data_IF_622158161078
#
_entry.id   IF_622158161078
#
_cell.length_a   1.000
_cell.length_b   1.000
_cell.length_c   1.000
_cell.angle_alpha   90.00
_cell.angle_beta   90.00
_cell.angle_gamma   90.00
#
_symmetry.space_group_name_H-M   'P 1'
#
loop_
_entity.id
_entity.type
_entity.pdbx_description
1 polymer ?
#
# COMPACT_ATOMS: atom_id res chain seq x y z
N UNK A 1 41.45 -7.95 2.50
CA UNK A 1 40.77 -7.57 2.06
C UNK A 1 40.00 -6.34 2.62
N UNK A 2 40.53 -5.56 1.89
CA UNK A 2 40.62 -3.90 1.93
C UNK A 2 38.96 -3.29 1.58
N UNK A 3 38.12 -3.01 2.15
CA UNK A 3 37.20 -2.23 1.75
C UNK A 3 37.47 -1.26 1.25
N UNK A 4 37.13 -0.66 0.00
CA UNK A 4 37.51 0.74 -1.02
C UNK A 4 35.74 1.08 -0.32
N UNK A 5 35.48 1.84 0.29
CA UNK A 5 34.11 2.41 0.97
C UNK A 5 34.68 4.12 1.14
N UNK A 6 35.73 4.60 0.05
CA UNK A 6 35.76 6.21 0.47
C UNK A 6 34.90 7.16 -0.67
N UNK A 7 34.74 6.39 -2.13
CA UNK A 7 33.38 7.00 -2.96
C UNK A 7 32.02 7.12 -2.45
N UNK A 8 31.46 5.99 -2.21
CA UNK A 8 30.23 5.36 -1.33
C UNK A 8 29.88 6.42 -0.71
N UNK A 9 30.40 7.25 0.47
CA UNK A 9 30.54 7.40 1.35
C UNK A 9 29.82 9.23 0.85
N UNK A 10 31.08 8.84 0.25
CA UNK A 10 30.82 11.28 -0.02
C UNK A 10 29.43 11.21 -1.57
N UNK A 11 29.20 10.63 -1.93
CA UNK A 11 27.76 10.03 -2.74
C UNK A 11 26.79 9.77 -2.06
N UNK A 12 26.45 9.47 -0.88
CA UNK A 12 25.84 9.02 0.84
C UNK A 12 25.65 10.41 1.11
N UNK A 13 26.51 11.25 1.02
CA UNK A 13 26.03 12.29 1.83
C UNK A 13 26.35 13.61 1.34
N UNK A 14 26.20 13.50 -0.42
CA UNK A 14 25.54 14.34 -1.31
C UNK A 14 24.33 14.28 -1.31
N UNK A 15 23.71 12.96 -1.76
CA UNK A 15 22.74 12.79 -2.04
C UNK A 15 21.60 12.87 -0.75
N UNK A 16 22.16 12.32 0.37
CA UNK A 16 21.33 12.61 2.13
C UNK A 16 21.15 14.50 1.66
N UNK A 17 21.70 15.41 1.69
CA UNK A 17 21.49 17.12 1.09
C UNK A 17 20.10 16.91 0.60
N UNK A 18 20.31 16.18 -0.51
CA UNK A 18 18.97 16.18 -1.44
C UNK A 18 17.35 15.28 -0.50
N UNK A 19 17.29 14.65 0.41
CA UNK A 19 16.67 14.01 1.48
C UNK A 19 15.76 14.69 1.69
N UNK A 20 16.35 16.44 2.25
CA UNK A 20 15.38 17.34 2.73
C UNK A 20 14.15 18.27 1.86
N UNK A 21 14.50 17.36 0.70
CA UNK A 21 13.23 17.59 -0.15
C UNK A 21 11.79 16.91 0.34
N UNK A 22 10.84 17.46 0.56
CA UNK A 22 9.52 17.18 1.12
C UNK A 22 8.72 16.60 -0.19
N UNK A 23 8.86 15.14 -0.02
CA UNK A 23 8.52 14.22 -1.39
C UNK A 23 6.93 14.23 -1.15
N UNK A 24 6.26 14.06 -2.41
CA UNK A 24 4.86 14.55 -3.08
C UNK A 24 4.40 13.18 -3.10
N UNK A 25 5.05 11.95 -2.82
CA UNK A 25 4.92 10.65 -3.45
C UNK A 25 4.16 10.37 -4.92
N UNK A 26 4.99 10.95 -6.18
CA UNK A 26 4.45 10.06 -7.34
C UNK A 26 5.62 9.43 -7.76
N UNK A 27 4.92 8.01 -8.25
CA UNK A 27 5.87 6.95 -8.72
C UNK A 27 5.89 6.60 -9.92
N UNK A 28 7.13 6.34 -10.55
CA UNK A 28 7.38 5.83 -11.91
C UNK A 28 8.28 4.67 -11.95
N UNK A 29 7.38 3.59 -12.92
CA UNK A 29 8.52 2.96 -13.41
C UNK A 29 8.45 2.90 -14.48
N UNK A 30 10.12 2.45 -15.31
CA UNK A 30 10.33 2.79 -16.44
C UNK A 30 11.30 1.44 -17.00
N UNK A 31 10.33 1.15 -17.57
CA UNK A 31 11.19 -0.06 -18.53
C UNK A 31 11.06 -1.58 -17.68
N UNK A 32 10.76 -1.54 -16.58
CA UNK A 32 11.02 -2.41 -15.56
C UNK A 32 11.06 -4.07 -16.06
N UNK A 33 12.31 -4.81 -15.88
CA UNK A 33 12.02 -6.31 -15.73
C UNK A 33 12.78 -6.80 -14.66
N UNK A 34 12.09 -8.10 -14.08
CA UNK A 34 12.47 -8.64 -13.10
C UNK A 34 12.24 -9.48 -13.31
N UNK A 35 13.10 -11.16 -12.46
CA UNK A 35 12.99 -12.31 -12.31
C UNK A 35 13.46 -12.51 -10.87
N UNK A 36 12.99 -13.63 -10.14
CA UNK A 36 13.30 -14.20 -8.67
C UNK A 36 14.45 -15.49 -9.06
N UNK A 37 13.95 -15.90 -10.04
CA UNK A 37 15.66 -16.88 -10.68
C UNK A 37 15.51 -16.49 -12.14
N UNK A 38 16.72 -17.04 -12.63
CA UNK A 38 17.29 -17.22 -13.94
C UNK A 38 16.08 -17.67 -14.91
N UNK A 39 15.76 -17.21 -16.19
CA UNK A 39 14.68 -17.81 -16.99
C UNK A 39 13.36 -16.80 -16.66
N UNK A 40 12.94 -16.74 -15.42
CA UNK A 40 11.61 -16.76 -15.18
C UNK A 40 11.31 -15.55 -15.12
N UNK A 41 11.00 -14.68 -16.14
CA UNK A 41 10.50 -13.10 -16.02
C UNK A 41 9.25 -12.67 -15.36
N UNK A 42 8.95 -12.27 -14.00
CA UNK A 42 8.07 -12.22 -13.36
C UNK A 42 7.56 -10.79 -13.82
N UNK A 43 8.52 -10.07 -13.97
CA UNK A 43 8.01 -8.50 -15.00
C UNK A 43 8.15 -8.27 -15.69
N UNK A 44 7.57 -8.03 -16.76
CA UNK A 44 8.51 -7.37 -18.12
C UNK A 44 7.95 -6.33 -18.66
N UNK A 45 9.03 -5.39 -19.05
CA UNK A 45 8.92 -4.22 -19.76
C UNK A 45 8.24 -3.06 -19.12
N UNK A 46 7.93 -3.50 -17.93
CA UNK A 46 7.13 -2.70 -17.49
C UNK A 46 7.02 -1.42 -16.50
N UNK A 47 5.88 -0.50 -17.37
CA UNK A 47 5.89 1.10 -17.23
C UNK A 47 5.00 1.44 -16.93
N UNK A 48 4.41 2.40 -15.70
CA UNK A 48 3.43 3.36 -15.41
C UNK A 48 3.90 4.22 -14.80
N UNK A 49 3.11 5.34 -14.75
CA UNK A 49 3.07 6.70 -13.31
C UNK A 49 2.11 6.62 -12.60
N UNK A 50 2.03 6.98 -11.60
CA UNK A 50 1.43 7.51 -10.44
C UNK A 50 1.95 8.65 -10.14
N UNK A 51 1.00 9.58 -9.61
CA UNK A 51 1.00 11.64 -9.58
C UNK A 51 0.51 11.03 -7.93
N UNK A 52 1.29 12.09 -7.23
CA UNK A 52 1.06 12.89 -6.08
C UNK A 52 -0.57 12.86 -5.70
N UNK A 53 -1.13 11.99 -4.39
CA UNK A 53 -2.18 11.77 -4.20
C UNK A 53 -3.22 11.19 -5.20
N UNK A 54 -2.97 10.22 -6.20
CA UNK A 54 -3.54 9.51 -6.78
C UNK A 54 -3.84 7.98 -6.29
N UNK A 55 -4.89 7.48 -5.98
CA UNK A 55 -5.53 5.93 -5.76
C UNK A 55 -5.17 5.21 -6.73
N UNK A 56 -4.48 3.93 -6.72
CA UNK A 56 -4.25 3.44 -8.17
C UNK A 56 -4.62 1.95 -7.55
N UNK A 57 -5.51 1.28 -8.30
CA UNK A 57 -5.70 0.40 -7.95
C UNK A 57 -4.64 -1.12 -8.95
N UNK A 58 -3.82 -1.81 -8.63
CA UNK A 58 -3.94 -3.17 -9.53
C UNK A 58 -4.85 -4.49 -9.43
N UNK A 59 -5.02 -4.34 -10.68
CA UNK A 59 -5.64 -6.16 -10.91
C UNK A 59 -5.12 -6.76 -11.76
N UNK A 60 -5.24 -8.28 -11.82
CA UNK A 60 -4.66 -8.69 -12.59
C UNK A 60 -5.45 -10.61 -12.11
N UNK A 61 -4.86 -11.26 -12.65
CA UNK A 61 -4.70 -13.18 -12.42
C UNK A 61 -3.80 -13.28 -11.09
N UNK A 62 -4.27 -13.92 -10.54
CA UNK A 62 -3.01 -14.73 -9.37
C UNK A 62 -1.68 -14.69 -10.31
N UNK A 63 -0.19 -14.69 -9.53
CA UNK A 63 0.51 -14.76 -10.85
C UNK A 63 0.92 -13.47 -11.53
N UNK A 64 0.17 -12.67 -11.69
CA UNK A 64 0.04 -11.25 -12.82
C UNK A 64 1.41 -10.57 -11.75
N UNK A 65 1.92 -10.56 -11.39
CA UNK A 65 3.12 -9.68 -10.50
C UNK A 65 2.52 -8.78 -9.79
N UNK A 66 1.21 -8.04 -9.31
CA UNK A 66 0.91 -7.24 -8.66
C UNK A 66 1.83 -7.09 -7.18
N UNK A 67 2.22 -8.42 -5.81
CA UNK A 67 2.96 -8.40 -5.13
C UNK A 67 4.66 -8.22 -5.51
N UNK A 68 4.71 -8.42 -6.62
CA UNK A 68 6.36 -8.22 -6.89
C UNK A 68 6.26 -6.89 -6.97
N UNK A 69 5.58 -6.05 -7.75
CA UNK A 69 5.69 -4.40 -8.13
C UNK A 69 5.98 -3.90 -6.83
N UNK A 70 5.05 -4.40 -5.57
CA UNK A 70 5.37 -2.92 -4.28
C UNK A 70 6.46 -4.24 -3.75
N UNK A 71 7.44 -5.50 -3.79
CA UNK A 71 8.30 -5.87 -3.84
C UNK A 71 10.29 -4.98 -4.27
N UNK A 72 9.11 -4.55 -5.18
CA UNK A 72 10.34 -4.00 -6.11
C UNK A 72 10.17 -2.43 -5.41
N UNK A 73 9.37 -1.80 -5.13
CA UNK A 73 9.12 -0.44 -4.46
C UNK A 73 9.27 -0.43 -3.48
N UNK A 74 9.09 -1.67 -2.48
CA UNK A 74 10.13 -1.22 -1.04
C UNK A 74 10.95 -1.52 -1.31
N UNK A 75 12.42 -1.82 -2.48
CA UNK A 75 13.51 -2.31 -2.93
C UNK A 75 13.91 -3.15 -1.83
N UNK A 76 13.17 -4.50 -1.28
CA UNK A 76 13.32 -5.56 -1.33
C UNK A 76 14.02 -6.72 -1.95
N UNK A 77 13.96 -6.82 -3.43
CA UNK A 77 14.81 -6.99 -4.66
C UNK A 77 14.53 -5.70 -5.50
N UNK A 78 15.87 -5.92 -6.16
CA UNK A 78 16.06 -4.92 -7.78
C UNK A 78 15.69 -5.58 -8.28
N UNK A 79 15.60 -4.46 -9.58
CA UNK A 79 15.35 -4.97 -11.07
C UNK A 79 16.46 -5.30 -11.73
N UNK A 80 16.41 -6.01 -12.52
CA UNK A 80 17.50 -6.42 -13.40
C UNK A 80 17.50 -5.75 -14.74
N UNK A 81 16.89 -4.71 -14.88
CA UNK A 81 16.29 -3.80 -15.85
C UNK A 81 16.09 -2.56 -15.65
N UNK A 82 15.45 -1.44 -16.08
CA UNK A 82 15.03 -0.15 -15.77
C UNK A 82 14.68 1.06 -14.68
N UNK A 83 13.99 1.42 -14.04
CA UNK A 83 14.18 2.40 -13.67
C UNK A 83 13.02 2.20 -12.38
N UNK A 84 12.77 2.71 -10.81
CA UNK A 84 11.61 2.63 -10.33
C UNK A 84 12.16 3.87 -9.77
N UNK A 85 11.44 5.35 -9.63
CA UNK A 85 11.34 6.84 -8.94
C UNK A 85 10.56 6.98 -8.10
N UNK A 86 10.80 8.18 -7.08
CA UNK A 86 9.95 8.51 -6.15
C UNK A 86 10.32 9.65 -6.31
N UNK A 87 9.50 10.95 -6.63
CA UNK A 87 9.52 12.29 -7.25
C UNK A 87 10.57 12.28 -8.00
N UNK A 88 11.00 11.76 -8.94
CA UNK A 88 12.00 11.67 -10.41
C UNK A 88 13.35 11.70 -9.57
N UNK A 89 13.37 10.98 -8.54
CA UNK A 89 14.51 10.18 -7.83
C UNK A 89 14.51 8.55 -7.87
N UNK A 90 15.73 8.24 -8.36
CA UNK A 90 15.53 6.63 -8.45
C UNK A 90 16.14 6.13 -6.64
N UNK A 91 15.31 4.70 -6.44
CA UNK A 91 15.19 4.58 -5.22
C UNK A 91 16.31 3.82 -4.77
N UNK A 92 17.12 3.40 -6.02
CA UNK A 92 18.54 2.91 -5.51
C UNK A 92 19.21 4.26 -4.98
N UNK A 93 18.76 5.34 -4.95
CA UNK A 93 19.91 6.61 -4.75
C UNK A 93 19.11 7.37 -3.34
N UNK A 94 17.65 6.46 -2.60
CA UNK A 94 17.43 6.87 -2.10
C UNK A 94 18.00 6.09 -0.48
N UNK A 95 18.52 6.95 0.71
CA UNK A 95 18.40 5.59 1.76
C UNK A 95 17.43 5.09 2.29
N UNK A 96 18.02 3.80 2.15
CA UNK A 96 17.15 2.68 2.62
C UNK A 96 15.91 3.04 3.40
N UNK A 97 16.52 3.61 4.99
CA UNK A 97 15.60 3.81 6.30
C UNK A 97 14.63 5.01 6.04
N UNK A 98 15.07 6.46 4.80
CA UNK A 98 14.27 7.06 4.38
C UNK A 98 13.21 6.62 3.56
N UNK A 99 13.29 5.57 2.43
CA UNK A 99 12.66 4.86 1.73
C UNK A 99 11.45 4.37 2.76
N UNK A 100 12.17 3.35 3.14
CA UNK A 100 10.97 2.65 4.43
C UNK A 100 10.31 3.60 5.34
N UNK A 101 10.37 4.85 5.55
CA UNK A 101 9.94 5.78 6.25
C UNK A 101 8.92 6.26 5.61
N UNK A 102 9.20 7.12 4.29
CA UNK A 102 7.95 7.25 3.23
C UNK A 102 6.95 6.14 2.62
N UNK A 103 6.71 5.09 2.97
CA UNK A 103 6.25 3.65 2.41
C UNK A 103 5.80 3.56 3.69
N UNK A 104 4.48 3.09 4.04
CA UNK A 104 3.49 2.41 4.57
C UNK A 104 2.96 1.23 3.57
N UNK A 105 3.39 -0.28 3.97
CA UNK A 105 2.76 -1.27 4.18
C UNK A 105 1.79 -2.31 4.76
N UNK A 106 0.60 -2.19 4.45
CA UNK A 106 -0.33 -2.94 4.88
C UNK A 106 -0.17 -4.26 3.92
N UNK A 107 -0.48 -5.20 4.60
CA UNK A 107 -0.38 -6.67 4.33
C UNK A 107 -1.43 -7.13 4.18
N UNK A 108 -1.89 -8.18 3.77
CA UNK A 108 -2.69 -9.54 3.65
C UNK A 108 -3.17 -9.77 5.30
N UNK A 109 -2.07 -10.12 5.50
CA UNK A 109 -2.69 -10.73 6.92
C UNK A 109 -2.00 -9.47 7.88
N UNK A 110 -3.71 -9.43 8.65
CA UNK A 110 -3.60 -8.28 9.59
C UNK A 110 -2.97 -8.85 10.79
N UNK A 111 -1.69 -8.72 11.62
CA UNK A 111 -1.12 -9.05 12.63
C UNK A 111 -1.43 -7.85 14.02
N UNK A 112 -2.14 -8.30 15.24
CA UNK A 112 -2.56 -7.37 16.10
C UNK A 112 -2.12 -8.06 17.29
N UNK A 113 -1.29 -6.91 17.93
CA UNK A 113 -0.35 -7.49 19.47
C UNK A 113 -0.79 -7.61 20.27
N UNK A 114 -0.65 -8.80 21.24
CA UNK A 114 -1.31 -8.49 22.57
C UNK A 114 -1.02 -7.01 23.04
N UNK A 115 -2.09 -6.45 24.36
CA UNK A 115 -1.51 -4.99 24.76
C UNK A 115 -3.25 -4.29 24.23
N UNK A 116 -2.94 -2.89 24.67
CA UNK A 116 -3.99 -2.02 24.22
C UNK A 116 -4.26 -1.39 22.93
N UNK A 117 -5.00 -0.81 22.56
CA UNK A 117 -5.10 -0.07 21.18
C UNK A 117 -4.09 0.95 21.13
N UNK A 118 -4.22 1.84 22.19
CA UNK A 118 -2.90 2.64 22.06
C UNK A 118 -1.26 2.50 21.60
N UNK A 119 -1.34 0.98 22.24
CA UNK A 119 0.25 0.00 22.09
C UNK A 119 0.11 -0.50 20.36
N UNK A 120 -0.65 -0.53 20.30
CA UNK A 120 -1.06 -1.15 19.10
C UNK A 120 -1.25 -0.02 17.61
N UNK A 121 -1.21 1.23 17.82
CA UNK A 121 -0.98 2.19 17.21
C UNK A 121 -0.05 3.12 17.12
N UNK A 122 0.83 2.82 18.56
CA UNK A 122 1.82 3.76 18.08
C UNK A 122 3.40 3.05 17.70
N UNK A 123 3.57 1.52 17.87
CA UNK A 123 4.24 0.69 17.66
C UNK A 123 5.86 1.34 17.71
N UNK A 124 6.37 1.89 18.60
CA UNK A 124 7.51 2.26 19.25
C UNK A 124 7.59 3.87 18.30
N UNK A 125 7.07 4.24 18.31
CA UNK A 125 6.65 6.08 18.42
C UNK A 125 6.58 6.77 19.31
N UNK A 126 7.15 7.59 19.73
CA UNK A 126 7.24 8.95 20.94
C UNK A 126 5.87 9.35 21.39
N UNK A 127 4.98 8.96 20.87
CA UNK A 127 3.76 10.09 20.28
C UNK A 127 2.98 9.80 22.55
N UNK A 128 2.49 10.76 22.91
CA UNK A 128 1.67 10.83 23.64
C UNK A 128 0.89 10.36 23.17
N UNK A 129 -0.51 10.37 24.61
CA UNK A 129 -1.91 9.51 24.41
C UNK A 129 -2.67 10.62 23.62
N UNK A 130 -2.57 11.95 24.01
CA UNK A 130 -3.84 13.22 23.52
C UNK A 130 -3.49 13.21 22.26
N UNK A 131 -1.80 13.39 21.25
CA UNK A 131 -1.31 13.23 20.70
C UNK A 131 -1.66 11.89 19.39
N UNK A 132 -2.02 10.79 20.23
CA UNK A 132 -2.27 9.69 19.70
C UNK A 132 -4.15 10.10 18.99
N UNK A 133 -4.81 10.58 20.64
CA UNK A 133 -6.12 10.43 20.12
C UNK A 133 -6.73 11.62 18.75
N UNK A 134 -5.81 12.81 19.17
CA UNK A 134 -5.65 13.68 17.90
C UNK A 134 -5.82 13.47 16.88
N UNK A 135 -4.43 12.48 16.21
CA UNK A 135 -4.30 11.84 15.43
C UNK A 135 -5.49 10.66 14.42
N UNK A 136 -5.97 10.15 15.67
CA UNK A 136 -7.14 8.87 15.63
C UNK A 136 -8.34 9.63 15.02
N UNK A 137 -8.68 10.92 15.50
CA UNK A 137 -9.80 11.49 14.78
C UNK A 137 -9.42 12.36 13.40
N UNK A 138 -8.25 12.61 13.53
CA UNK A 138 -7.70 13.35 12.00
C UNK A 138 -7.53 12.00 10.88
N UNK A 139 -7.41 10.75 11.31
CA UNK A 139 -8.08 9.67 10.59
C UNK A 139 -9.49 9.02 10.05
N UNK A 140 -10.36 9.73 11.08
CA UNK A 140 -11.30 8.94 11.16
C UNK A 140 -12.16 7.87 12.05
N UNK A 141 -11.00 7.52 13.11
CA UNK A 141 -10.99 6.61 13.55
C UNK A 141 -12.19 6.22 14.86
N UNK A 142 -12.56 7.56 15.01
CA UNK A 142 -13.18 7.97 15.99
C UNK A 142 -14.37 6.84 16.14
N UNK A 143 -15.46 6.60 15.25
CA UNK A 143 -16.16 5.19 15.11
C UNK A 143 -16.03 3.56 15.84
N UNK A 144 -14.76 3.74 15.35
CA UNK A 144 -13.92 2.39 15.88
C UNK A 144 -13.77 2.94 17.43
N UNK A 145 -13.14 3.61 17.55
CA UNK A 145 -12.86 4.05 19.30
C UNK A 145 -13.71 4.29 20.17
N UNK A 146 -14.99 5.00 19.72
CA UNK A 146 -16.71 4.80 20.15
C UNK A 146 -17.01 3.10 20.31
N UNK A 147 -17.03 2.23 19.81
CA UNK A 147 -17.12 1.07 19.46
C UNK A 147 -16.59 0.20 21.02
N UNK A 148 -15.25 0.75 21.15
CA UNK A 148 -14.20 0.29 21.70
C UNK A 148 -14.44 0.58 23.47
N UNK A 149 -15.03 -0.43 24.19
CA UNK A 149 -15.11 -0.25 25.83
C UNK A 149 -14.07 0.83 26.26
N UNK A 150 -12.97 1.11 26.50
CA UNK A 150 -12.20 1.87 26.94
C UNK A 150 -11.20 2.64 25.99
N UNK A 151 -11.85 2.62 24.77
CA UNK A 151 -11.39 3.70 23.81
C UNK A 151 -9.88 3.18 23.20
N UNK A 152 -8.83 4.27 23.30
CA UNK A 152 -7.61 3.98 23.42
C UNK A 152 -7.10 2.47 24.20
N UNK A 153 -7.40 3.02 25.37
CA UNK A 153 -6.81 2.04 26.58
C UNK A 153 -7.66 0.06 26.55
N UNK A 154 -8.04 -0.08 25.55
CA UNK A 154 -9.15 -1.00 25.47
C UNK A 154 -7.93 -2.64 24.98
N UNK A 155 -8.31 -3.55 26.08
CA UNK A 155 -7.21 -4.37 25.72
C UNK A 155 -7.79 -5.82 24.79
N UNK A 156 -6.63 -5.82 24.21
CA UNK A 156 -6.69 -6.61 22.56
C UNK A 156 -5.77 -8.32 23.41
N UNK A 157 -7.06 -8.83 22.98
CA UNK A 157 -6.45 -10.36 22.90
C UNK A 157 -5.41 -10.99 21.87
N UNK A 158 -5.06 -11.50 22.11
CA UNK A 158 -4.22 -12.16 21.45
C UNK A 158 -5.10 -12.21 19.80
N UNK A 159 -4.23 -11.16 18.93
CA UNK A 159 -4.39 -11.48 17.25
C UNK A 159 -6.15 -11.10 17.21
N UNK A 160 -6.18 -9.81 18.33
CA UNK A 160 -6.89 -9.32 18.06
C UNK A 160 -8.16 -9.88 18.22
N UNK A 161 -8.27 -11.12 19.02
CA UNK A 161 -9.97 -11.84 19.19
C UNK A 161 -11.10 -11.63 19.47
N UNK A 162 -10.92 -10.32 20.23
CA UNK A 162 -11.72 -9.40 20.46
C UNK A 162 -12.34 -8.56 19.51
N UNK A 163 -11.96 -8.15 18.24
CA UNK A 163 -12.18 -7.33 17.41
C UNK A 163 -12.89 -7.98 16.29
N UNK A 164 -13.49 -7.48 15.54
CA UNK A 164 -14.31 -8.26 14.33
C UNK A 164 -12.92 -7.87 13.06
N UNK A 165 -13.59 -8.40 12.03
CA UNK A 165 -12.44 -8.73 10.86
C UNK A 165 -12.19 -7.70 10.74
N UNK A 166 -13.25 -6.44 10.48
CA UNK A 166 -13.33 -4.92 9.56
C UNK A 166 -12.49 -4.26 10.69
N UNK A 167 -12.69 -4.47 12.00
CA UNK A 167 -11.96 -3.20 13.10
C UNK A 167 -10.37 -3.78 13.37
N UNK A 168 -9.83 -5.27 12.95
CA UNK A 168 -8.62 -5.32 13.01
C UNK A 168 -7.84 -4.82 11.37
N UNK A 169 -9.05 -5.14 10.23
CA UNK A 169 -8.30 -4.37 9.47
C UNK A 169 -8.03 -2.69 9.24
N UNK A 170 -9.02 -1.87 10.11
CA UNK A 170 -8.73 -0.55 9.88
C UNK A 170 -8.34 -0.45 10.97
N UNK A 171 -8.08 -1.46 12.11
CA UNK A 171 -6.75 -0.79 13.14
C UNK A 171 -5.06 -1.04 12.65
N UNK A 172 -4.84 -1.98 11.37
CA UNK A 172 -3.99 -2.10 10.80
C UNK A 172 -3.32 -1.33 10.15
N UNK A 173 -4.95 -0.66 9.15
CA UNK A 173 -4.32 0.41 8.21
C UNK A 173 -3.96 1.78 9.04
N UNK A 174 -4.59 2.04 9.96
CA UNK A 174 -4.02 3.16 10.98
C UNK A 174 -2.85 3.32 11.35
N UNK A 175 -2.45 1.84 12.20
CA UNK A 175 -1.08 1.79 12.52
C UNK A 175 -0.25 2.28 11.91
N UNK A 176 -0.16 2.14 10.32
CA UNK A 176 0.43 2.36 9.31
C UNK A 176 0.15 4.14 9.35
N UNK A 177 -0.89 4.39 9.13
CA UNK A 177 -1.56 6.03 8.57
C UNK A 177 -0.62 6.76 9.75
N UNK A 178 -0.81 6.92 10.77
CA UNK A 178 -0.39 7.54 12.17
C UNK A 178 0.92 7.92 12.09
N UNK A 179 1.92 7.11 11.27
CA UNK A 179 3.51 7.31 10.98
C UNK A 179 3.41 8.08 9.73
N UNK A 180 2.39 8.75 9.16
CA UNK A 180 1.99 9.81 8.10
C UNK A 180 3.04 9.27 6.68
N UNK A 181 3.05 8.04 6.71
CA UNK A 181 3.77 7.77 5.29
C UNK A 181 3.33 8.77 4.28
N UNK A 182 4.05 8.65 2.80
CA UNK A 182 3.84 9.68 1.76
C UNK A 182 3.37 8.68 0.62
N UNK A 183 3.36 7.49 0.77
CA UNK A 183 2.77 6.47 -0.40
C UNK A 183 2.23 5.63 0.51
N UNK A 184 1.10 5.09 0.71
CA UNK A 184 0.18 3.98 1.37
C UNK A 184 0.07 3.00 0.66
N UNK A 185 0.92 1.38 0.48
CA UNK A 185 0.60 0.52 -0.25
C UNK A 185 -0.09 -0.48 0.68
N UNK A 186 -1.72 -0.94 0.17
CA UNK A 186 -2.15 -1.87 0.43
C UNK A 186 -2.24 -3.10 -0.50
N UNK A 187 -2.19 -4.90 0.37
CA UNK A 187 -2.27 -5.86 -0.32
C UNK A 187 -3.27 -6.44 0.26
N UNK A 188 -4.99 -5.90 -0.56
CA UNK A 188 -6.23 -5.66 0.07
C UNK A 188 -6.62 -7.64 0.33
N UNK A 189 -6.20 -8.38 1.06
CA UNK A 189 -6.82 -9.85 1.10
C UNK A 189 -8.21 -9.51 2.40
N UNK A 190 -9.09 -9.63 2.28
CA UNK A 190 -10.23 -8.88 3.26
C UNK A 190 -11.16 -10.16 3.17
N UNK A 191 -11.20 -10.70 4.48
CA UNK A 191 -11.91 -11.62 5.05
C UNK A 191 -13.49 -11.86 4.49
N UNK A 192 -14.47 -12.70 4.73
CA UNK A 192 -15.82 -12.38 4.54
C UNK A 192 -16.25 -11.40 5.24
N UNK A 193 -16.67 -10.47 5.26
CA UNK A 193 -18.15 -9.18 5.79
C UNK A 193 -19.06 -9.24 5.40
N UNK A 194 -19.81 -8.62 6.17
CA UNK A 194 -21.31 -8.40 5.80
C UNK A 194 -21.52 -7.26 4.94
N UNK A 195 -22.43 -7.42 4.07
CA UNK A 195 -22.30 -5.90 3.16
C UNK A 195 -22.62 -4.64 3.97
N UNK A 196 -22.68 -4.56 5.12
CA UNK A 196 -23.28 -3.08 6.00
C UNK A 196 -21.99 -2.89 6.65
N UNK A 197 -21.18 -3.87 7.51
CA UNK A 197 -19.84 -3.07 7.91
C UNK A 197 -18.57 -3.06 6.38
N UNK A 198 -19.01 -3.78 5.55
CA UNK A 198 -17.95 -3.34 4.46
C UNK A 198 -18.56 -1.94 4.13
N UNK A 199 -19.57 -1.63 4.26
CA UNK A 199 -19.72 -0.30 3.68
C UNK A 199 -19.16 1.03 4.32
N UNK A 200 -19.02 0.82 5.68
CA UNK A 200 -18.24 0.81 6.97
C UNK A 200 -17.36 1.24 6.74
N UNK A 201 -16.25 0.83 6.74
CA UNK A 201 -14.72 0.31 6.84
C UNK A 201 -14.53 0.83 5.49
N UNK A 202 -14.96 0.88 4.25
CA UNK A 202 -14.97 1.64 2.85
C UNK A 202 -14.28 3.07 2.91
N UNK A 203 -15.70 3.32 3.92
CA UNK A 203 -15.87 5.15 3.92
C UNK A 203 -14.38 5.02 5.26
N UNK A 204 -14.25 4.45 6.27
CA UNK A 204 -13.28 4.79 6.69
C UNK A 204 -11.55 4.68 6.44
N UNK A 205 -11.63 3.67 5.50
CA UNK A 205 -10.55 3.26 4.46
C UNK A 205 -9.80 4.65 3.55
N UNK A 206 -11.43 5.20 3.00
CA UNK A 206 -11.14 5.93 1.99
C UNK A 206 -10.82 7.63 2.81
N UNK A 207 -11.11 7.74 3.64
CA UNK A 207 -10.42 8.95 4.70
C UNK A 207 -9.59 8.50 4.85
N UNK A 208 -8.95 7.69 5.45
CA UNK A 208 -7.49 7.16 6.13
C UNK A 208 -6.36 7.41 4.18
N UNK A 209 -6.89 7.03 3.19
CA UNK A 209 -6.25 7.30 2.03
C UNK A 209 -6.30 8.65 1.56
N UNK A 210 -7.12 9.79 1.60
CA UNK A 210 -7.66 10.63 1.06
C UNK A 210 -6.43 11.74 1.14
N UNK A 211 -5.30 11.84 1.29
CA UNK A 211 -4.35 13.14 1.33
C UNK A 211 -3.41 12.28 1.44
N UNK A 212 -3.22 10.97 0.50
CA UNK A 212 -1.96 10.16 0.09
C UNK A 212 -1.92 9.59 -1.13
N UNK A 213 -0.57 9.31 -1.64
CA UNK A 213 -0.36 8.09 -2.99
C UNK A 213 -0.85 6.97 -2.40
N UNK A 214 -2.06 6.58 -2.82
CA UNK A 214 -2.72 4.93 -2.41
C UNK A 214 -1.66 3.62 -3.60
N UNK A 215 -1.64 2.98 -3.54
CA UNK A 215 -1.16 1.71 -4.36
C UNK A 215 -2.22 0.62 -3.06
N UNK A 216 -3.02 0.03 -4.11
CA UNK A 216 -4.18 -1.09 -3.60
C UNK A 216 -4.12 -2.13 -4.91
N UNK A 217 -3.73 -3.49 -4.05
CA UNK A 217 -3.76 -4.98 -4.70
C UNK A 217 -5.35 -4.96 -4.48
N UNK A 218 -5.97 -4.88 -5.04
CA UNK A 218 -7.32 -4.77 -4.75
C UNK A 218 -7.93 -5.76 -4.84
N UNK A 219 -8.68 -7.07 -4.45
CA UNK A 219 -9.62 -7.85 -4.25
C UNK A 219 -11.34 -7.63 -4.57
N UNK A 220 -11.52 -6.79 -3.88
CA UNK A 220 -12.63 -6.14 -4.11
C UNK A 220 -13.58 -4.81 -5.15
N UNK A 221 -14.31 -5.25 -5.63
CA UNK A 221 -14.88 -4.32 -6.84
C UNK A 221 -15.39 -2.60 -5.74
N UNK A 222 -15.49 -3.03 -5.27
CA UNK A 222 -16.02 -1.94 -4.40
C UNK A 222 -14.32 -0.44 -4.19
N UNK A 223 -13.58 -1.22 -3.96
CA UNK A 223 -12.32 -0.54 -3.84
C UNK A 223 -11.48 0.02 -5.34
N UNK A 224 -11.80 -1.19 -6.27
CA UNK A 224 -11.52 -0.82 -7.70
C UNK A 224 -12.58 0.33 -8.39
N UNK A 225 -13.47 0.43 -7.96
CA UNK A 225 -14.73 1.12 -8.43
C UNK A 225 -14.46 2.51 -8.20
N UNK A 226 -13.66 2.61 -6.70
CA UNK A 226 -13.52 4.15 -6.21
C UNK A 226 -11.95 5.08 -6.55
N UNK A 227 -11.36 3.90 -7.29
CA UNK A 227 -9.88 4.00 -7.50
C UNK A 227 -9.86 5.54 -8.45
N UNK A 228 -8.97 5.95 -8.24
CA UNK A 228 -8.70 6.89 -9.59
C UNK A 228 -7.85 6.70 -11.03
N UNK A 229 -7.65 5.48 -10.45
CA UNK A 229 -6.62 4.46 -11.67
C UNK A 229 -6.86 3.40 -11.64
N UNK A 230 -6.65 2.32 -12.54
CA UNK A 230 -6.46 1.06 -12.75
C UNK A 230 -5.22 0.53 -13.45
N UNK A 231 -4.55 -0.45 -12.67
CA UNK A 231 -3.69 -0.78 -13.74
C UNK A 231 -3.54 -2.35 -13.86
N UNK A 232 -4.31 -2.52 -14.97
CA UNK A 232 -4.24 -4.17 -15.27
C UNK A 232 -3.19 -4.91 -15.57
N UNK A 233 -2.45 -5.83 -14.83
CA UNK A 233 -1.42 -7.02 -15.19
C UNK A 233 -1.60 -7.87 -15.81
N UNK A 234 -1.00 -8.28 -16.72
CA UNK A 234 -1.39 -9.87 -17.34
C UNK A 234 -0.19 -10.15 -17.60
N UNK A 235 0.29 -11.62 -17.09
CA UNK A 235 2.08 -12.14 -17.39
C UNK A 235 3.34 -11.53 -17.30
N UNK A 236 3.07 -10.52 -16.07
CA UNK A 236 3.91 -9.63 -15.55
C UNK A 236 4.16 -8.14 -16.58
N UNK A 237 3.16 -7.88 -17.13
CA UNK A 237 2.98 -6.39 -18.09
C UNK A 237 1.84 -5.59 -18.17
N UNK A 238 1.79 -4.50 -18.09
CA UNK A 238 0.80 -3.78 -18.52
C UNK A 238 0.55 -4.00 -19.53
N UNK A 239 -1.42 -4.03 -19.52
CA UNK A 239 -2.10 -4.84 -20.32
C UNK A 239 -3.37 -3.71 -20.97
N UNK A 240 -3.50 -3.19 -19.58
CA UNK A 240 -4.67 -1.97 -19.81
C UNK A 240 -4.36 -1.28 -18.82
N UNK A 241 -4.97 0.18 -18.97
CA UNK A 241 -4.63 1.39 -18.14
C UNK A 241 -6.31 2.31 -17.71
N UNK A 242 -6.68 2.52 -16.78
CA UNK A 242 -7.75 3.61 -17.50
C UNK A 242 -8.57 3.83 -15.82
N UNK A 243 -9.29 4.60 -15.84
CA UNK A 243 -10.80 4.55 -15.29
C UNK A 243 -11.54 3.13 -14.79
N UNK A 244 -12.36 2.40 -14.08
CA UNK A 244 -13.48 2.15 -13.89
C UNK A 244 -14.74 2.01 -15.18
N UNK A 245 -15.13 3.11 -15.68
CA UNK A 245 -15.82 3.57 -16.57
C UNK A 245 -15.15 3.08 -17.98
N UNK A 246 -13.88 3.69 -18.33
CA UNK A 246 -13.15 3.83 -19.63
C UNK A 246 -12.75 2.04 -19.55
N UNK A 247 -12.68 1.70 -18.66
CA UNK A 247 -11.69 0.06 -19.09
C UNK A 247 -13.47 -0.83 -19.00
N UNK A 248 -14.45 -0.58 -18.79
CA UNK A 248 -15.66 -1.32 -18.63
C UNK A 248 -16.14 -1.49 -19.98
N UNK A 249 -15.78 -0.02 -20.18
CA UNK A 249 -16.31 0.12 -22.00
C UNK A 249 -15.54 -0.15 -22.96
N UNK A 250 -14.39 -0.40 -22.77
CA UNK A 250 -13.08 -1.29 -23.41
C UNK A 250 -13.73 -2.73 -23.21
N UNK A 251 -14.40 -3.26 -22.98
CA UNK A 251 -14.72 -5.00 -22.89
C UNK A 251 -13.95 -5.74 -22.56
N UNK A 252 -12.44 -5.41 -21.95
CA UNK A 252 -11.54 -5.68 -22.17
C UNK A 252 -10.83 -6.95 -20.95
N UNK A 253 -9.62 -7.17 -20.74
CA UNK A 253 -9.51 -8.18 -19.54
C UNK A 253 -10.10 -7.91 -18.18
N UNK A 254 -10.08 -5.99 -18.00
CA UNK A 254 -10.95 -5.90 -16.77
C UNK A 254 -11.94 -6.11 -16.49
N UNK A 255 -12.82 -5.42 -17.76
CA UNK A 255 -14.21 -6.43 -17.84
C UNK A 255 -14.55 -7.98 -17.80
N UNK A 256 -13.79 -8.41 -18.45
CA UNK A 256 -13.97 -10.10 -17.90
C UNK A 256 -13.88 -10.59 -16.30
N UNK A 257 -12.72 -9.35 -16.00
CA UNK A 257 -12.68 -9.84 -14.16
C UNK A 257 -13.43 -9.31 -13.50
N UNK A 258 -14.29 -8.28 -13.97
CA UNK A 258 -15.27 -7.57 -13.00
C UNK A 258 -16.23 -8.24 -12.81
N UNK A 259 -16.75 -8.92 -14.05
CA UNK A 259 -17.97 -9.49 -14.43
C UNK A 259 -18.19 -10.80 -13.97
N UNK A 260 -16.87 -11.13 -13.54
CA UNK A 260 -16.50 -12.82 -12.89
C UNK A 260 -16.51 -12.51 -11.10
N UNK A 261 -16.27 -11.59 -11.26
CA UNK A 261 -16.35 -11.28 -9.32
C UNK A 261 -17.57 -10.99 -8.79
N UNK A 262 -18.46 -9.90 -10.02
CA UNK A 262 -19.67 -9.93 -9.58
C UNK A 262 -20.69 -10.89 -9.42
N UNK A 263 -20.17 -12.31 -10.02
CA UNK A 263 -20.59 -13.23 -10.10
C UNK A 263 -20.18 -14.55 -8.75
N UNK A 264 -19.20 -13.95 -8.28
CA UNK A 264 -18.38 -14.70 -7.34
C UNK A 264 -18.22 -16.24 -7.76
N UNK A 265 -16.80 -15.94 -9.17
CA UNK A 265 -16.48 -16.87 -9.57
C UNK A 265 -14.87 -16.57 -9.06
N UNK A 266 -14.40 -15.45 -8.72
CA UNK A 266 -13.18 -15.04 -9.21
C UNK A 266 -12.54 -13.76 -7.88
N UNK A 267 -11.78 -14.01 -7.13
CA UNK A 267 -10.86 -12.84 -6.65
C UNK A 267 -9.92 -12.60 -7.68
N UNK A 268 -9.61 -10.99 -7.75
CA UNK A 268 -8.41 -10.47 -8.51
C UNK A 268 -7.14 -10.79 -8.30
#
# INVERSE_FOLDING_TARGET
MQIKDSTSAKHFLENAKNVNKKFRGKIEFKNVNFFYNEGEHIIKNLSFKINPGEHVAFVGPTGSGKTTIIRLLCRLYEPQSGQILIDDIDIKDIPIATLRNMLGVVLQDTFIFSGNVADNLKLNSNLDNLELENLCYELGLDNLLKKLPEGLNTSLRERGGNLSSGERQLLSVARVAIRNPVVLIMDEATAFMDPSTEATLQKDLERILSKRTALVIAHRLATIESSDKILVLKGGALVEEGTHSELRLKKGLYFQLSELQQKGFVNF
#
